data_IF_308921127408
#
_entry.id   IF_308921127408
#
_cell.length_a   1.000
_cell.length_b   1.000
_cell.length_c   1.000
_cell.angle_alpha   90.00
_cell.angle_beta   90.00
_cell.angle_gamma   90.00
#
_symmetry.space_group_name_H-M   'P 1'
#
loop_
_entity.id
_entity.type
_entity.pdbx_description
1 polymer ?
#
# COMPACT_ATOMS: atom_id res chain seq x y z
N UNK A 1 21.92 0.66 -0.04
CA UNK A 1 21.26 0.36 -1.33
C UNK A 1 20.01 0.93 -1.78
N UNK A 2 20.02 0.83 -3.12
CA UNK A 2 18.52 1.16 -3.72
C UNK A 2 17.96 0.74 -4.15
N UNK A 3 16.82 0.92 -4.64
CA UNK A 3 15.55 0.00 -5.44
C UNK A 3 15.73 0.82 -6.71
N UNK A 4 16.77 1.92 -7.19
CA UNK A 4 17.01 1.67 -8.35
C UNK A 4 18.37 1.12 -8.91
N UNK A 5 18.85 -0.12 -8.18
CA UNK A 5 19.08 -0.71 -8.48
C UNK A 5 18.75 -2.11 -8.70
N UNK A 6 17.52 -2.40 -9.10
CA UNK A 6 16.86 -3.72 -9.33
C UNK A 6 16.65 -3.36 -10.59
N UNK A 7 16.60 -4.36 -11.63
CA UNK A 7 16.81 -4.39 -13.16
C UNK A 7 15.19 -4.35 -13.62
N UNK A 8 14.54 -4.33 -14.45
CA UNK A 8 13.18 -3.72 -14.93
C UNK A 8 12.30 -3.28 -14.07
N UNK A 9 11.28 -3.26 -14.68
CA UNK A 9 9.98 -2.13 -13.34
C UNK A 9 9.94 -3.39 -12.70
N UNK A 10 9.64 -2.69 -11.14
CA UNK A 10 9.48 -3.59 -10.49
C UNK A 10 8.24 -3.77 -10.22
N UNK A 11 7.73 -5.18 -10.46
CA UNK A 11 6.26 -5.56 -10.56
C UNK A 11 5.95 -5.98 -8.89
N UNK A 12 4.93 -5.44 -8.49
CA UNK A 12 4.28 -5.72 -6.99
C UNK A 12 3.37 -6.75 -7.25
N UNK A 13 3.44 -7.75 -6.66
CA UNK A 13 1.81 -8.52 -6.34
C UNK A 13 1.65 -8.80 -5.08
N UNK A 14 0.13 -8.08 -4.62
CA UNK A 14 -0.73 -8.64 -3.35
C UNK A 14 -1.78 -9.01 -3.35
N UNK A 15 -2.20 -9.38 -2.13
CA UNK A 15 -3.62 -9.94 -1.91
C UNK A 15 -4.92 -9.38 -2.80
N UNK A 16 -5.56 -9.88 -3.66
CA UNK A 16 -6.74 -9.50 -4.21
C UNK A 16 -8.01 -8.83 -3.53
N UNK A 17 -8.84 -9.66 -2.79
CA UNK A 17 -9.40 -9.68 -1.77
C UNK A 17 -9.41 -8.64 -0.54
N UNK A 18 -8.61 -8.07 -0.28
CA UNK A 18 -8.44 -6.57 0.62
C UNK A 18 -8.15 -5.25 -0.27
N UNK A 19 -7.93 -5.66 -1.50
CA UNK A 19 -7.46 -4.44 -2.49
C UNK A 19 -8.57 -4.07 -2.97
N UNK A 20 -10.06 -5.27 -3.69
CA UNK A 20 -10.94 -4.96 -4.18
C UNK A 20 -12.29 -4.57 -3.52
N UNK A 21 -11.62 -5.06 -1.61
CA UNK A 21 -12.81 -4.52 -1.07
C UNK A 21 -12.49 -2.46 -0.71
N UNK A 22 -11.00 -2.28 -0.62
CA UNK A 22 -10.71 -1.23 -0.69
C UNK A 22 -11.31 0.09 -1.91
N UNK A 23 -10.48 -0.91 -2.96
CA UNK A 23 -11.32 -0.11 -4.36
C UNK A 23 -12.83 -0.08 -4.22
N UNK A 24 -13.62 -0.79 -3.97
CA UNK A 24 -14.90 -0.58 -3.81
C UNK A 24 -15.01 0.74 -2.74
N UNK A 25 -14.79 0.78 -1.53
CA UNK A 25 -15.24 1.62 -0.52
C UNK A 25 -14.39 3.14 -1.17
N UNK A 26 -13.31 3.22 -1.36
CA UNK A 26 -12.80 4.99 -2.02
C UNK A 26 -13.55 4.95 -2.83
N UNK A 27 -14.15 4.10 -4.03
CA UNK A 27 -14.81 4.52 -4.94
C UNK A 27 -16.08 4.80 -4.77
N UNK A 28 -16.79 4.06 -4.05
CA UNK A 28 -18.48 4.78 -3.03
C UNK A 28 -18.06 5.51 -2.65
N UNK A 29 -17.13 6.31 -1.98
CA UNK A 29 -16.87 7.34 -1.17
C UNK A 29 -16.89 8.64 -2.21
N UNK A 30 -16.09 9.01 -3.29
CA UNK A 30 -15.83 9.40 -4.09
C UNK A 30 -16.86 9.62 -5.70
N UNK A 31 -17.76 8.42 -5.48
CA UNK A 31 -18.46 8.14 -6.63
C UNK A 31 -19.77 8.92 -6.66
N UNK A 32 -20.07 10.21 -5.88
CA UNK A 32 -20.94 11.40 -5.86
C UNK A 32 -20.43 12.71 -5.93
N UNK A 33 -19.32 12.74 -6.39
CA UNK A 33 -18.94 13.84 -6.66
C UNK A 33 -18.52 14.30 -8.23
N UNK A 34 -17.52 13.29 -8.81
CA UNK A 34 -16.82 13.78 -9.97
C UNK A 34 -17.31 12.48 -10.83
N UNK A 35 -17.66 10.92 -10.88
CA UNK A 35 -17.51 9.96 -11.87
C UNK A 35 -16.44 9.15 -12.47
N UNK A 36 -15.62 9.90 -11.80
CA UNK A 36 -13.96 9.25 -12.37
C UNK A 36 -13.37 8.22 -11.45
N UNK A 37 -13.38 7.10 -11.42
CA UNK A 37 -12.50 6.03 -10.71
C UNK A 37 -11.15 6.50 -9.88
N UNK A 38 -10.68 6.04 -9.04
CA UNK A 38 -9.58 6.34 -8.36
C UNK A 38 -9.10 5.29 -9.04
N UNK A 39 -7.80 5.88 -9.80
CA UNK A 39 -6.33 4.84 -10.28
C UNK A 39 -6.06 3.68 -9.24
N UNK A 40 -5.98 2.62 -9.58
CA UNK A 40 -5.48 0.92 -8.55
C UNK A 40 -3.65 1.21 -7.46
N UNK A 41 -3.39 2.49 -8.42
CA UNK A 41 -2.00 3.12 -7.94
C UNK A 41 -1.97 3.85 -7.12
N UNK A 42 -3.16 4.81 -7.02
CA UNK A 42 -3.17 5.99 -5.84
C UNK A 42 -3.75 5.16 -4.14
N UNK A 43 -4.63 3.84 -4.59
CA UNK A 43 -5.53 2.59 -3.44
C UNK A 43 -3.90 2.12 -2.95
N UNK A 44 -2.94 1.63 -3.60
CA UNK A 44 -1.76 1.32 -3.71
C UNK A 44 -1.11 2.50 -2.61
N UNK A 45 -0.81 3.61 -3.04
CA UNK A 45 0.22 4.78 -2.10
C UNK A 45 -0.15 4.59 -0.86
N UNK A 46 -2.02 4.60 -0.85
CA UNK A 46 -2.64 4.88 0.29
C UNK A 46 -1.92 3.46 1.74
N UNK A 47 -2.33 2.41 1.15
CA UNK A 47 -2.19 0.99 1.64
C UNK A 47 -0.60 1.11 2.04
N UNK A 48 0.51 1.27 0.91
CA UNK A 48 1.75 1.39 1.45
C UNK A 48 2.34 2.16 2.53
N UNK A 49 1.39 3.30 2.74
CA UNK A 49 1.51 4.51 3.72
C UNK A 49 1.06 3.99 4.99
N UNK A 50 0.21 3.25 5.09
CA UNK A 50 -0.48 3.15 6.55
C UNK A 50 0.13 1.63 7.10
N UNK A 51 0.76 0.42 5.88
CA UNK A 51 1.63 -0.35 6.24
C UNK A 51 3.01 0.15 6.47
N UNK A 52 3.53 0.86 6.21
CA UNK A 52 4.91 1.90 7.04
C UNK A 52 4.62 2.19 8.18
N UNK A 53 3.25 2.43 8.08
CA UNK A 53 2.78 3.05 10.32
C UNK A 53 2.65 2.19 10.92
N UNK A 54 1.98 0.94 10.87
CA UNK A 54 1.16 0.34 11.63
C UNK A 54 2.35 -0.80 11.97
N UNK A 55 3.81 -0.84 11.57
CA UNK A 55 5.00 -1.98 11.54
C UNK A 55 4.26 -3.70 10.30
N UNK A 56 4.37 -3.33 9.62
CA UNK A 56 4.33 -4.81 8.79
C UNK A 56 3.96 -5.99 9.54
N UNK A 57 2.63 -6.38 9.42
CA UNK A 57 2.23 -7.76 9.52
C UNK A 57 1.46 -8.34 8.54
N UNK A 58 2.07 -9.40 8.13
CA UNK A 58 1.22 -9.82 6.95
C UNK A 58 0.71 -11.36 7.50
N UNK A 59 -0.26 -11.81 7.55
CA UNK A 59 -0.58 -13.19 7.34
C UNK A 59 -1.07 -12.91 5.91
N UNK A 60 -0.24 -13.89 5.54
CA UNK A 60 -0.43 -14.45 3.77
C UNK A 60 -2.00 -14.93 3.44
N UNK A 61 -2.83 -13.60 2.75
CA UNK A 61 -4.04 -13.97 2.43
C UNK A 61 -3.68 -14.68 0.88
N UNK A 62 -3.96 -15.94 1.18
CA UNK A 62 -3.97 -16.85 -0.08
C UNK A 62 -5.42 -16.80 -0.88
N UNK A 63 -5.58 -16.03 -2.40
CA UNK A 63 -6.46 -17.23 -3.12
C UNK A 63 -6.54 -16.03 -4.49
N UNK A 64 -6.45 -14.88 -4.32
CA UNK A 64 -6.07 -14.17 -5.45
C UNK A 64 -4.96 -13.24 -5.62
N UNK A 65 -3.94 -12.94 -6.35
CA UNK A 65 -3.16 -11.59 -6.44
C UNK A 65 -3.54 -10.53 -7.24
N UNK A 66 -3.53 -9.08 -7.02
CA UNK A 66 -3.08 -8.34 -7.95
C UNK A 66 -1.64 -7.40 -8.31
N UNK A 67 -1.76 -7.16 -9.48
CA UNK A 67 0.09 -6.80 -9.89
C UNK A 67 -0.19 -5.18 -10.05
N UNK A 68 0.96 -4.88 -9.44
CA UNK A 68 1.34 -3.22 -9.82
C UNK A 68 2.62 -3.11 -10.49
N UNK A 69 3.07 -1.82 -10.93
CA UNK A 69 4.28 -1.80 -11.43
C UNK A 69 4.30 -0.38 -10.22
N UNK A 70 5.58 -0.57 -9.60
CA UNK A 70 6.07 -0.07 -8.58
C UNK A 70 6.89 1.67 -9.10
N UNK A 71 6.53 2.00 -10.32
CA UNK A 71 6.55 2.90 -10.97
C UNK A 71 5.49 3.62 -10.90
N UNK A 72 5.01 3.20 -11.11
CA UNK A 72 2.85 3.66 -10.64
C UNK A 72 2.47 4.13 -9.58
N UNK A 73 2.74 3.54 -8.73
CA UNK A 73 3.07 3.34 -7.19
C UNK A 73 3.97 4.59 -6.55
N UNK A 74 4.21 5.13 -5.91
CA UNK A 74 5.09 6.08 -5.51
C UNK A 74 6.05 7.11 -6.39
N UNK A 75 4.67 7.47 -7.32
CA UNK A 75 5.23 8.55 -8.11
C UNK A 75 6.71 9.57 -8.16
N UNK A 76 6.78 10.09 -6.63
CA UNK A 76 7.71 10.41 -6.39
C UNK A 76 8.80 10.01 -5.83
N UNK A 77 8.80 8.91 -5.39
CA UNK A 77 9.87 8.29 -4.63
C UNK A 77 10.37 8.02 -3.22
N UNK A 78 9.13 8.66 -2.35
CA UNK A 78 9.24 9.48 -1.08
C UNK A 78 8.89 8.11 -0.29
N UNK A 79 7.48 6.87 -0.56
CA UNK A 79 7.56 5.68 0.21
C UNK A 79 8.98 4.69 0.09
N UNK A 80 9.41 4.53 -1.53
CA UNK A 80 10.47 4.64 -1.44
C UNK A 80 11.95 4.72 -0.53
N UNK A 81 11.94 6.36 -0.55
CA UNK A 81 13.29 6.42 0.37
C UNK A 81 12.66 6.24 1.93
N UNK A 82 11.49 6.07 2.26
CA UNK A 82 11.17 5.77 3.33
C UNK A 82 11.38 4.29 4.27
N UNK A 83 11.50 3.41 3.01
CA UNK A 83 11.85 2.10 3.42
C UNK A 83 13.27 2.06 3.30
N UNK A 84 13.86 2.88 1.99
CA UNK A 84 15.19 2.58 2.21
C UNK A 84 16.14 3.08 3.77
N UNK A 85 15.37 4.29 4.21
CA UNK A 85 15.86 4.86 5.68
C UNK A 85 15.43 3.80 6.90
N UNK A 86 14.52 3.35 6.70
CA UNK A 86 14.53 2.52 7.92
C UNK A 86 15.11 1.50 7.71
N UNK A 87 15.36 0.57 6.47
CA UNK A 87 16.29 -0.65 6.21
C UNK A 87 17.50 -0.33 5.57
N UNK A 88 18.26 0.39 6.18
CA UNK A 88 19.36 1.00 5.65
C UNK A 88 20.54 -0.17 4.87
N UNK A 89 20.68 -1.59 5.68
CA UNK A 89 21.10 -2.95 4.75
C UNK A 89 20.12 -3.69 4.42
N UNK A 90 19.52 -3.23 4.04
CA UNK A 90 18.65 -4.40 3.21
C UNK A 90 18.86 -4.45 1.51
N UNK A 91 19.04 -5.40 1.54
CA UNK A 91 19.13 -5.76 0.13
C UNK A 91 18.12 -5.12 -1.25
N UNK A 92 18.44 -5.52 -2.50
CA UNK A 92 17.39 -5.22 -3.17
C UNK A 92 15.95 -5.75 -2.89
N UNK A 93 16.54 -7.44 -3.27
CA UNK A 93 15.51 -8.04 -3.00
C UNK A 93 15.05 -7.77 -1.80
N UNK A 94 15.35 -8.14 -0.67
CA UNK A 94 14.82 -7.83 0.48
C UNK A 94 13.93 -6.68 1.02
N UNK A 95 14.37 -5.31 -0.34
CA UNK A 95 13.84 -4.22 -0.37
C UNK A 95 12.12 -4.36 -0.35
N UNK A 96 12.43 -5.38 -1.58
CA UNK A 96 11.26 -5.44 -2.49
C UNK A 96 10.46 -6.41 -1.67
N UNK A 97 10.95 -7.54 -0.54
CA UNK A 97 9.35 -8.11 0.14
C UNK A 97 9.15 -7.10 0.90
N UNK A 98 10.02 -6.25 1.47
CA UNK A 98 9.39 -5.16 2.16
C UNK A 98 8.38 -4.47 1.84
N UNK A 99 8.55 -4.19 0.59
CA UNK A 99 7.41 -3.46 -0.13
C UNK A 99 6.44 -4.12 -0.39
N UNK A 100 6.19 -5.14 -0.54
CA UNK A 100 5.13 -6.41 -0.49
C UNK A 100 4.25 -6.33 0.97
N UNK A 101 5.30 -6.45 2.14
CA UNK A 101 4.89 -6.67 3.28
C UNK A 101 4.02 -5.39 3.61
N UNK A 102 4.67 -4.13 3.18
CA UNK A 102 3.88 -2.92 3.55
C UNK A 102 2.46 -2.57 3.05
N UNK A 103 2.73 -3.16 1.63
CA UNK A 103 1.66 -2.73 0.91
C UNK A 103 0.42 -3.72 1.25
N UNK A 104 0.67 -5.28 1.49
CA UNK A 104 0.07 -6.08 2.60
C UNK A 104 -0.16 -5.58 3.68
N UNK A 105 0.21 -5.23 4.76
CA UNK A 105 -0.36 -4.95 6.08
C UNK A 105 -0.93 -3.83 6.01
N UNK A 106 -1.01 -2.74 5.09
CA UNK A 106 -1.74 -1.49 4.88
C UNK A 106 -3.06 -1.72 4.55
N UNK A 107 -3.41 -2.72 3.45
CA UNK A 107 -4.72 -3.51 3.21
C UNK A 107 -5.46 -4.09 3.36
N UNK A 108 -4.59 -5.04 4.45
CA UNK A 108 -5.00 -5.63 5.63
C UNK A 108 -6.26 -4.57 6.95
N UNK A 109 -5.02 -4.04 7.36
CA UNK A 109 -5.26 -2.89 8.02
C UNK A 109 -6.60 -1.91 7.91
N UNK A 110 -6.51 -1.63 6.97
CA UNK A 110 -7.62 -0.67 5.91
C UNK A 110 -8.97 -1.96 5.76
N UNK A 111 -8.67 -2.76 5.35
CA UNK A 111 -9.80 -3.85 5.42
C UNK A 111 -10.68 -4.17 6.47
N UNK A 112 -9.48 -4.65 7.08
CA UNK A 112 -10.11 -4.67 8.97
C UNK A 112 -10.96 -3.24 9.45
N UNK A 113 -10.25 -2.37 9.73
CA UNK A 113 -11.34 -1.11 9.85
C UNK A 113 -12.44 -1.19 8.52
N UNK A 114 -12.66 -1.15 7.57
CA UNK A 114 -14.07 -1.20 7.06
C UNK A 114 -14.99 -2.04 7.47
N UNK A 115 -14.19 -3.04 7.65
CA UNK A 115 -15.24 -4.66 7.80
C UNK A 115 -15.62 -4.59 9.69
N UNK A 116 -14.86 -3.77 10.33
CA UNK A 116 -15.20 -3.84 11.83
C UNK A 116 -16.07 -2.54 12.28
N UNK A 117 -16.24 -1.39 11.60
CA UNK A 117 -16.58 -0.28 11.39
C UNK A 117 -17.37 0.51 10.31
N UNK A 118 -17.18 0.00 9.20
CA UNK A 118 -18.06 0.75 7.97
C UNK A 118 -17.29 1.86 7.62
N UNK A 119 -16.36 2.40 7.96
CA UNK A 119 -15.63 3.39 7.59
C UNK A 119 -13.62 3.48 7.93
N UNK A 120 -13.01 3.83 6.75
CA UNK A 120 -11.59 3.87 6.97
C UNK A 120 -11.40 5.22 7.55
N UNK A 121 -10.73 5.54 8.34
CA UNK A 121 -10.19 7.11 9.31
C UNK A 121 -8.94 7.49 8.51
N UNK A 122 -8.32 7.55 7.78
CA UNK A 122 -7.24 7.80 7.10
C UNK A 122 -6.47 9.21 8.49
N UNK A 123 -6.95 9.73 8.96
CA UNK A 123 -6.92 10.96 9.63
C UNK A 123 -5.66 9.87 11.09
N UNK A 124 -5.98 8.84 11.27
CA UNK A 124 -5.52 8.37 12.59
C UNK A 124 -4.15 7.99 11.93
N UNK A 125 -3.94 7.70 10.64
CA UNK A 125 -2.61 7.57 9.99
C UNK A 125 -1.93 9.12 9.68
N UNK A 126 -2.23 9.97 9.76
CA UNK A 126 -1.70 11.26 9.91
C UNK A 126 -1.09 11.53 11.40
N UNK A 127 0.34 11.01 11.57
CA UNK A 127 0.34 11.40 13.49
C UNK A 127 0.43 13.17 13.54
N UNK A 128 -0.27 13.74 13.82
CA UNK A 128 0.05 15.06 14.65
C UNK A 128 0.10 14.58 16.20
N UNK A 129 1.52 14.40 16.10
CA UNK A 129 2.23 14.46 17.54
C UNK A 129 2.46 15.91 17.42
N UNK A 130 1.74 16.55 18.38
CA UNK A 130 2.74 17.86 18.52
C UNK A 130 3.59 17.12 20.10
#
# INVERSE_FOLDING_TARGET
>A
MSFSDIEGAPVIRVSKPPFDQLESFVNSELSEDDGTAVKKSRIADIALAVGIKEKARTDSIEDSEQTFNLGSVDNYGVLKTIIEEKHPDAAPDELRSLLVEYLEGGLQEISEQIENEGVFRYHEYLDYDN
#
